data_IF_894136975215
#
_entry.id   IF_894136975215
#
_cell.length_a   1.000
_cell.length_b   1.000
_cell.length_c   1.000
_cell.angle_alpha   90.00
_cell.angle_beta   90.00
_cell.angle_gamma   90.00
#
_symmetry.space_group_name_H-M   'P 1'
#
loop_
_entity.id
_entity.type
_entity.pdbx_description
1 polymer ?
#
# COMPACT_ATOMS: atom_id res chain seq x y z
N UNK A 1 -17.71 34.85 24.10
CA UNK A 1 -18.83 33.76 23.49
C UNK A 1 -19.99 34.50 23.97
N UNK A 2 -20.25 33.81 25.14
CA UNK A 2 -21.75 34.88 25.82
C UNK A 2 -21.92 36.22 25.76
N UNK A 3 -21.04 37.28 26.27
CA UNK A 3 -21.32 38.02 26.04
C UNK A 3 -21.48 39.00 24.78
N UNK A 4 -21.14 38.23 23.48
CA UNK A 4 -21.87 38.81 22.37
C UNK A 4 -23.73 38.04 21.73
N UNK A 5 -23.72 37.15 22.42
CA UNK A 5 -25.50 36.65 22.01
C UNK A 5 -26.31 37.20 23.13
N UNK A 6 -25.59 37.36 24.58
CA UNK A 6 -26.65 37.92 25.33
C UNK A 6 -27.79 38.99 25.15
N UNK A 7 -27.56 39.61 24.29
CA UNK A 7 -28.35 40.89 23.14
C UNK A 7 -29.59 40.03 22.57
N UNK A 8 -29.72 38.91 22.22
CA UNK A 8 -30.00 38.24 20.84
C UNK A 8 -31.71 37.69 21.74
N UNK A 9 -32.68 38.09 21.38
CA UNK A 9 -33.75 38.07 21.81
C UNK A 9 -34.47 36.37 21.31
N UNK A 10 -34.07 36.13 20.01
CA UNK A 10 -34.34 35.35 19.80
C UNK A 10 -33.55 34.00 19.80
N UNK A 11 -34.34 32.33 20.01
CA UNK A 11 -33.33 31.32 19.46
C UNK A 11 -32.82 31.02 18.08
N UNK A 12 -32.97 31.60 17.18
CA UNK A 12 -32.87 31.65 15.76
C UNK A 12 -31.66 32.80 16.10
N UNK A 13 -32.14 34.29 16.22
CA UNK A 13 -30.34 35.51 16.52
C UNK A 13 -29.32 34.69 17.38
N UNK A 14 -29.47 34.09 18.53
CA UNK A 14 -28.32 33.44 18.84
C UNK A 14 -27.75 32.28 18.42
N UNK A 15 -28.51 31.42 17.06
CA UNK A 15 -27.91 30.34 16.54
C UNK A 15 -26.85 31.29 15.30
N UNK A 16 -27.68 32.34 14.82
CA UNK A 16 -26.60 32.92 13.34
C UNK A 16 -25.78 33.55 14.00
N UNK A 17 -25.91 34.15 15.32
CA UNK A 17 -24.31 35.17 15.73
C UNK A 17 -23.64 33.50 16.62
N UNK A 18 -23.92 32.73 16.90
CA UNK A 18 -22.65 31.51 16.93
C UNK A 18 -22.37 30.91 15.98
N UNK A 19 -23.33 30.83 15.03
CA UNK A 19 -22.49 30.26 13.27
C UNK A 19 -21.64 31.55 13.13
N UNK A 20 -22.37 32.72 12.71
CA UNK A 20 -20.96 33.64 12.70
C UNK A 20 -19.56 34.01 13.28
N UNK A 21 -19.65 33.58 14.42
CA UNK A 21 -18.44 34.05 15.31
C UNK A 21 -17.72 32.62 15.17
N UNK A 22 -17.94 31.33 14.75
CA UNK A 22 -17.18 30.22 15.01
C UNK A 22 -16.88 30.03 13.69
N UNK A 23 -17.84 30.27 12.82
CA UNK A 23 -17.65 29.94 11.31
C UNK A 23 -16.84 31.46 10.02
N UNK A 24 -17.15 32.07 11.17
CA UNK A 24 -16.99 33.53 9.96
C UNK A 24 -18.50 33.81 9.76
N UNK A 25 -18.24 35.68 9.42
CA UNK A 25 -19.65 35.89 8.45
C UNK A 25 -19.48 35.44 7.27
N UNK A 26 -20.55 35.27 6.35
CA UNK A 26 -20.97 34.97 4.84
C UNK A 26 -19.69 35.82 3.85
N UNK A 27 -19.16 36.78 4.17
CA UNK A 27 -18.13 37.84 3.55
C UNK A 27 -16.86 37.31 3.94
N UNK A 28 -16.53 36.75 5.19
CA UNK A 28 -15.67 35.50 5.28
C UNK A 28 -15.19 34.67 4.92
N UNK A 29 -16.44 33.92 4.66
CA UNK A 29 -15.93 32.26 4.07
C UNK A 29 -16.05 32.62 2.35
N UNK A 30 -16.65 33.72 1.91
CA UNK A 30 -16.72 34.11 0.47
C UNK A 30 -15.12 34.93 0.27
N UNK A 31 -14.62 35.45 1.26
CA UNK A 31 -13.17 35.36 1.20
C UNK A 31 -11.52 34.67 1.36
N UNK A 32 -12.35 33.70 2.53
CA UNK A 32 -11.28 32.41 2.37
C UNK A 32 -11.82 31.40 0.69
N UNK A 33 -12.62 31.70 0.18
CA UNK A 33 -12.99 30.56 -0.70
C UNK A 33 -12.54 31.04 -2.09
N UNK A 34 -12.28 32.59 -2.43
CA UNK A 34 -11.55 33.40 -3.24
C UNK A 34 -10.15 33.14 -3.10
N UNK A 35 -9.35 33.31 -2.11
CA UNK A 35 -8.41 33.20 -1.76
C UNK A 35 -7.76 31.50 -2.23
N UNK A 36 -8.90 30.62 -1.93
CA UNK A 36 -7.88 29.19 -1.79
C UNK A 36 -8.26 28.98 -3.20
N UNK A 37 -9.47 29.25 -4.02
CA UNK A 37 -9.50 29.54 -6.13
C UNK A 37 -8.05 29.62 -6.19
N UNK A 38 -7.57 31.10 -5.85
CA UNK A 38 -6.46 31.91 -6.44
C UNK A 38 -5.49 30.68 -5.86
N UNK A 39 -5.25 30.47 -5.04
CA UNK A 39 -4.55 29.19 -4.45
C UNK A 39 -3.95 27.93 -5.60
N UNK A 40 -5.54 26.98 -5.85
CA UNK A 40 -5.62 26.47 -6.79
C UNK A 40 -5.45 26.54 -8.00
N UNK A 41 -5.80 28.16 -8.58
CA UNK A 41 -5.75 28.29 -10.30
C UNK A 41 -4.12 28.97 -10.17
N UNK A 42 -3.67 29.28 -9.08
CA UNK A 42 -1.82 29.61 -9.30
C UNK A 42 -1.32 28.48 -9.18
N UNK A 43 -1.75 27.05 -8.64
CA UNK A 43 -0.70 25.70 -8.51
C UNK A 43 -0.20 25.38 -9.41
N UNK A 44 1.47 25.07 -9.14
CA UNK A 44 2.37 24.24 -10.66
C UNK A 44 3.26 23.60 -9.53
N UNK A 45 3.73 23.24 -9.76
CA UNK A 45 4.72 22.14 -9.42
C UNK A 45 6.46 23.35 -9.51
N UNK A 46 6.66 23.33 -8.18
CA UNK A 46 7.94 24.13 -8.25
C UNK A 46 9.35 23.52 -8.20
N UNK A 47 10.74 23.88 -8.96
CA UNK A 47 11.75 23.77 -9.46
C UNK A 47 12.29 23.34 -8.24
N UNK A 48 12.80 21.81 -7.84
CA UNK A 48 13.50 20.60 -7.21
C UNK A 48 12.30 20.39 -6.52
N UNK A 49 11.21 20.57 -6.55
CA UNK A 49 9.79 19.71 -5.89
C UNK A 49 9.91 18.24 -6.28
N UNK A 50 9.59 17.40 -5.29
CA UNK A 50 9.33 16.20 -5.63
C UNK A 50 7.78 16.20 -6.17
N UNK A 51 7.29 14.67 -6.82
CA UNK A 51 6.13 14.46 -7.31
C UNK A 51 5.02 14.16 -5.99
N UNK A 52 5.95 13.74 -5.23
CA UNK A 52 5.15 13.52 -3.50
C UNK A 52 4.90 14.92 -3.06
N UNK A 53 5.80 15.53 -2.45
CA UNK A 53 5.94 17.11 -2.22
C UNK A 53 4.46 17.97 -2.90
N UNK A 54 4.43 17.94 -4.23
CA UNK A 54 3.66 18.44 -5.17
C UNK A 54 2.03 17.79 -4.90
N UNK A 55 2.20 16.53 -5.14
CA UNK A 55 0.68 15.79 -4.28
C UNK A 55 0.39 16.29 -3.19
N UNK A 56 0.83 16.46 -2.17
CA UNK A 56 0.59 16.90 -0.81
C UNK A 56 0.03 17.91 -0.66
N UNK A 57 1.16 19.06 -1.28
CA UNK A 57 0.54 20.59 -1.60
C UNK A 57 -1.03 20.47 -2.19
N UNK A 58 -1.39 19.92 -3.53
CA UNK A 58 -2.63 19.96 -4.34
C UNK A 58 -3.35 19.82 -3.58
N UNK A 59 -3.55 18.47 -2.82
CA UNK A 59 -4.26 17.94 -2.25
C UNK A 59 -4.51 18.75 -0.89
N UNK A 60 -3.72 19.27 -0.57
CA UNK A 60 -4.12 20.55 1.11
C UNK A 60 -5.12 21.57 0.14
N UNK A 61 -4.94 22.00 -1.27
CA UNK A 61 -5.64 23.17 -1.48
C UNK A 61 -7.28 22.73 -2.21
N UNK A 62 -6.79 21.25 -2.59
CA UNK A 62 -8.31 20.56 -2.78
C UNK A 62 -9.42 20.44 -1.61
N UNK A 63 -8.66 19.94 -1.07
CA UNK A 63 -9.76 19.78 0.67
C UNK A 63 -9.75 20.96 1.17
N UNK A 64 -9.38 22.13 1.18
CA UNK A 64 -9.61 23.19 1.10
C UNK A 64 -10.57 24.14 0.87
N UNK A 65 -10.41 24.14 -0.38
CA UNK A 65 -11.72 23.74 -1.49
C UNK A 65 -13.08 23.06 -1.34
N UNK A 66 -12.83 22.35 -1.03
CA UNK A 66 -13.90 20.56 -0.87
C UNK A 66 -14.46 21.56 0.53
N UNK A 67 -13.69 21.58 1.74
CA UNK A 67 -14.23 22.07 2.88
C UNK A 67 -15.07 23.57 3.00
N UNK A 68 -14.82 24.15 1.61
CA UNK A 68 -15.41 25.41 1.35
C UNK A 68 -16.87 25.39 0.58
N UNK A 69 -17.28 23.95 0.56
CA UNK A 69 -18.47 23.81 -0.64
C UNK A 69 -18.17 23.81 -1.81
N UNK A 70 -16.91 23.93 -2.37
CA UNK A 70 -16.32 23.37 -3.67
C UNK A 70 -16.19 22.23 -4.25
N UNK A 71 -17.01 21.37 -5.07
CA UNK A 71 -17.60 20.37 -6.02
C UNK A 71 -15.95 20.35 -7.05
N UNK A 72 -15.20 19.22 -7.25
CA UNK A 72 -14.33 19.12 -8.28
C UNK A 72 -14.43 17.30 -8.94
N UNK A 73 -15.08 17.77 -10.51
CA UNK A 73 -15.12 16.03 -10.90
C UNK A 73 -13.38 15.94 -11.32
N UNK A 74 -13.33 14.43 -11.00
CA UNK A 74 -12.15 14.03 -11.23
C UNK A 74 -11.40 14.53 -12.78
N UNK A 75 -12.01 14.55 -13.73
CA UNK A 75 -11.97 15.25 -14.96
C UNK A 75 -10.99 16.52 -14.84
N UNK A 76 -12.10 17.10 -14.32
CA UNK A 76 -10.98 18.90 -13.68
C UNK A 76 -9.68 19.16 -13.01
N UNK A 77 -9.71 17.85 -11.91
CA UNK A 77 -8.54 17.76 -11.13
C UNK A 77 -7.53 16.73 -11.94
N UNK A 78 -7.85 16.14 -12.41
CA UNK A 78 -6.99 15.72 -13.63
C UNK A 78 -6.27 16.76 -14.52
N UNK A 79 -6.90 17.26 -15.10
CA UNK A 79 -6.38 18.12 -16.26
C UNK A 79 -5.61 19.43 -15.61
N UNK A 80 -6.00 19.70 -14.30
CA UNK A 80 -5.35 20.95 -13.39
C UNK A 80 -3.52 20.15 -12.79
N UNK A 81 -3.85 18.82 -12.38
CA UNK A 81 -2.86 18.43 -12.15
C UNK A 81 -1.79 17.99 -13.76
N UNK A 82 -2.00 17.82 -14.23
CA UNK A 82 -1.41 17.81 -15.75
C UNK A 82 -0.77 19.31 -16.41
N UNK A 83 -1.76 20.47 -16.26
CA UNK A 83 -1.04 21.76 -16.91
C UNK A 83 -0.31 22.29 -15.72
N UNK A 84 -0.32 21.50 -14.50
CA UNK A 84 0.50 22.49 -13.41
C UNK A 84 1.81 21.74 -12.93
N UNK A 85 1.92 20.68 -13.65
CA UNK A 85 3.55 19.97 -14.30
C UNK A 85 3.87 20.86 -14.92
N UNK A 86 5.36 20.97 -14.63
CA UNK A 86 6.41 21.41 -15.85
C UNK A 86 6.71 20.77 -17.67
N UNK A 87 7.59 21.36 -18.47
CA UNK A 87 7.10 20.85 -19.74
C UNK A 87 8.04 19.59 -19.95
N UNK A 88 8.82 18.91 -19.36
CA UNK A 88 9.51 17.86 -19.23
C UNK A 88 8.27 17.11 -19.20
N UNK A 89 7.34 16.90 -17.98
CA UNK A 89 6.01 15.61 -18.08
C UNK A 89 5.05 16.31 -19.36
N UNK A 90 5.70 16.63 -20.67
CA UNK A 90 4.32 17.43 -21.50
C UNK A 90 3.83 15.55 -22.31
N UNK A 91 5.27 14.82 -22.16
CA UNK A 91 5.36 13.61 -23.17
C UNK A 91 3.91 12.56 -22.83
N UNK A 92 4.43 12.28 -21.22
CA UNK A 92 3.49 11.90 -20.08
C UNK A 92 2.58 12.00 -20.20
N UNK A 93 2.34 13.28 -19.51
CA UNK A 93 0.49 14.08 -19.61
C UNK A 93 -0.42 13.75 -21.14
N UNK A 94 0.49 13.89 -21.86
CA UNK A 94 0.22 14.08 -23.52
C UNK A 94 -0.58 12.53 -23.77
N UNK A 95 0.39 11.59 -23.26
CA UNK A 95 -0.15 9.99 -23.81
C UNK A 95 -1.40 9.44 -22.54
N UNK A 96 -1.16 10.20 -21.53
CA UNK A 96 -2.35 10.08 -20.01
C UNK A 96 -3.76 10.60 -20.77
N UNK A 97 -3.79 11.67 -21.42
CA UNK A 97 -4.53 11.97 -22.31
C UNK A 97 -5.40 11.28 -22.93
N UNK A 98 -4.74 10.79 -24.04
CA UNK A 98 -4.86 9.77 -25.07
C UNK A 98 -5.07 8.55 -24.50
N UNK A 99 -4.63 7.97 -23.81
CA UNK A 99 -4.87 6.42 -23.37
C UNK A 99 -5.70 6.25 -21.91
N UNK A 100 -6.24 7.52 -21.16
CA UNK A 100 -6.87 7.08 -20.58
C UNK A 100 -8.22 7.98 -20.10
N UNK A 101 -9.37 7.39 -19.46
CA UNK A 101 -10.40 8.25 -19.60
C UNK A 101 -10.13 8.85 -18.60
N UNK A 102 -9.99 10.31 -18.37
CA UNK A 102 -9.92 10.99 -17.62
C UNK A 102 -11.46 11.09 -16.51
N UNK A 103 -12.57 11.00 -17.13
CA UNK A 103 -13.98 10.95 -15.79
C UNK A 103 -13.63 9.67 -14.76
N UNK A 104 -13.19 8.81 -15.41
CA UNK A 104 -12.82 7.75 -14.36
C UNK A 104 -11.71 7.68 -13.46
N UNK A 105 -10.52 8.55 -14.00
CA UNK A 105 -9.42 8.47 -13.52
C UNK A 105 -9.27 9.46 -12.06
N UNK A 106 -9.42 8.18 -10.87
CA UNK A 106 -8.99 9.17 -9.61
C UNK A 106 -7.65 9.92 -9.16
N UNK A 107 -7.53 10.77 -8.49
CA UNK A 107 -6.85 11.79 -8.24
C UNK A 107 -5.44 10.96 -7.59
N UNK A 108 -5.84 10.11 -6.94
CA UNK A 108 -4.66 9.22 -5.77
C UNK A 108 -4.02 8.18 -7.33
N UNK A 109 -4.86 8.42 -8.19
CA UNK A 109 -4.42 6.92 -9.51
C UNK A 109 -3.54 8.07 -10.10
N UNK A 110 -4.02 8.65 -10.31
CA UNK A 110 -3.39 9.93 -11.62
C UNK A 110 -1.84 10.56 -10.68
N UNK A 111 -1.63 10.65 -9.16
CA UNK A 111 -0.73 10.88 -8.93
C UNK A 111 0.33 9.42 -8.62
N UNK A 112 -0.08 8.47 -8.70
CA UNK A 112 0.50 7.19 -8.36
C UNK A 112 1.42 6.92 -9.37
N UNK A 113 0.67 6.87 -10.62
CA UNK A 113 1.25 7.06 -12.31
C UNK A 113 2.44 8.05 -12.37
N UNK A 114 2.09 9.13 -11.74
CA UNK A 114 3.21 10.19 -11.67
C UNK A 114 4.75 9.88 -11.55
N UNK A 115 4.18 9.21 -9.93
CA UNK A 115 5.63 9.18 -9.21
C UNK A 115 5.94 7.91 -9.89
N UNK A 116 5.59 6.86 -10.37
CA UNK A 116 6.07 5.62 -10.88
C UNK A 116 7.13 6.09 -12.07
N UNK A 117 6.42 7.31 -12.86
CA UNK A 117 7.18 7.86 -13.87
C UNK A 117 8.67 8.64 -13.17
N UNK A 118 8.71 8.96 -12.02
CA UNK A 118 9.26 9.73 -12.15
C UNK A 118 10.62 9.20 -11.40
N UNK A 119 10.35 7.71 -10.45
CA UNK A 119 10.89 7.34 -9.96
C UNK A 119 11.77 6.35 -11.87
N UNK A 120 10.97 6.00 -12.44
CA UNK A 120 11.48 5.53 -13.69
C UNK A 120 12.83 6.38 -14.51
N UNK A 121 12.13 7.81 -14.55
CA UNK A 121 13.71 8.89 -14.72
C UNK A 121 14.71 8.81 -13.75
N UNK A 122 14.54 8.99 -12.40
CA UNK A 122 15.57 8.98 -11.61
C UNK A 122 16.36 7.43 -11.88
N UNK A 123 16.10 6.13 -12.11
CA UNK A 123 16.71 5.05 -12.25
C UNK A 123 17.20 5.42 -13.76
N UNK A 124 16.72 6.02 -14.63
CA UNK A 124 17.97 5.88 -15.86
C UNK A 124 18.38 7.26 -16.22
N UNK A 125 18.47 8.16 -15.26
CA UNK A 125 19.67 9.49 -15.18
C UNK A 125 20.79 8.69 -14.44
N UNK A 126 20.62 7.86 -13.28
CA UNK A 126 22.15 7.66 -13.04
C UNK A 126 22.66 6.04 -13.39
N UNK A 127 21.48 5.63 -14.66
CA UNK A 127 22.58 4.72 -15.35
C UNK A 127 22.34 5.89 -16.31
N UNK A 128 24.50 6.20 -15.90
CA UNK A 128 24.85 7.15 -17.03
C UNK A 128 24.51 6.94 -18.41
N UNK A 129 25.02 7.39 -19.64
CA UNK A 129 24.87 7.35 -21.14
C UNK A 129 25.68 6.33 -21.14
N UNK A 130 25.70 5.20 -21.24
CA UNK A 130 26.99 3.83 -22.02
C UNK A 130 27.01 4.24 -23.36
N UNK A 131 28.49 4.70 -22.86
CA UNK A 131 29.42 4.93 -23.92
C UNK A 131 29.71 3.62 -24.98
N UNK A 132 29.39 4.02 -26.26
CA UNK A 132 29.71 2.66 -26.99
C UNK A 132 28.60 1.98 -27.70
N UNK A 133 27.76 2.53 -28.73
CA UNK A 133 27.58 2.21 -29.96
C UNK A 133 27.54 3.56 -31.05
N UNK A 134 28.62 3.92 -32.02
CA UNK A 134 28.88 4.14 -32.90
C UNK A 134 27.86 4.91 -33.57
N UNK A 135 27.03 5.55 -33.59
CA UNK A 135 26.22 5.50 -34.79
C UNK A 135 26.70 6.23 -36.31
N UNK A 136 27.19 5.13 -36.95
CA UNK A 136 27.71 4.89 -38.16
C UNK A 136 26.58 5.73 -39.01
N UNK A 137 26.80 7.16 -39.71
CA UNK A 137 25.83 7.63 -40.42
C UNK A 137 25.83 7.00 -41.54
N UNK A 138 24.37 6.59 -42.09
CA UNK A 138 24.39 6.01 -43.31
C UNK A 138 23.10 7.36 -44.12
N UNK A 139 23.66 8.25 -45.12
CA UNK A 139 22.99 8.76 -45.98
C UNK A 139 23.15 7.70 -46.84
N UNK A 140 21.70 8.16 -47.32
CA UNK A 140 20.73 7.44 -48.63
C UNK A 140 19.38 8.07 -48.95
N UNK A 141 19.04 8.41 -49.52
CA UNK A 141 18.30 8.97 -50.24
C UNK A 141 16.93 7.79 -50.71
N UNK A 142 15.61 8.10 -50.33
CA UNK A 142 14.42 7.82 -51.18
C UNK A 142 14.18 6.72 -51.69
N UNK A 143 13.58 5.48 -51.15
CA UNK A 143 11.83 5.17 -51.86
C UNK A 143 11.28 4.43 -50.74
N UNK A 144 9.91 4.71 -51.35
CA UNK A 144 8.66 4.23 -50.44
C UNK A 144 8.45 2.61 -50.94
N UNK A 145 8.64 1.61 -50.13
CA UNK A 145 7.16 0.40 -50.08
C UNK A 145 7.11 -0.59 -48.51
N UNK A 146 5.71 -1.21 -48.45
CA UNK A 146 5.26 -1.31 -47.40
C UNK A 146 5.79 -2.87 -46.99
N UNK A 147 4.96 -3.13 -45.79
CA UNK A 147 4.75 -4.84 -45.48
C UNK A 147 6.03 -5.47 -44.80
N UNK A 148 6.05 -5.93 -43.07
CA UNK A 148 5.64 -6.87 -43.17
C UNK A 148 6.68 -7.34 -41.52
N UNK A 149 5.68 -7.56 -40.68
CA UNK A 149 5.61 -8.32 -39.21
C UNK A 149 7.40 -9.63 -39.07
N UNK A 150 7.96 -8.87 -37.98
CA UNK A 150 8.70 -10.50 -37.60
C UNK A 150 8.65 -10.35 -36.07
N UNK A 151 7.85 -11.10 -35.06
CA UNK A 151 8.27 -11.10 -33.54
C UNK A 151 9.64 -11.73 -33.53
N UNK A 152 10.78 -11.00 -32.78
CA UNK A 152 11.64 -11.94 -32.14
C UNK A 152 12.25 -11.34 -30.83
N UNK A 153 11.22 -12.22 -29.56
CA UNK A 153 12.18 -11.91 -28.18
C UNK A 153 13.57 -11.93 -28.39
N UNK A 154 13.86 -11.11 -27.40
CA UNK A 154 15.06 -11.11 -26.78
C UNK A 154 15.01 -10.23 -25.43
N UNK A 155 14.64 -11.16 -24.09
CA UNK A 155 14.88 -10.99 -22.72
C UNK A 155 16.50 -10.72 -23.04
N UNK A 156 17.18 -9.65 -23.10
CA UNK A 156 18.56 -9.60 -22.92
C UNK A 156 18.68 -9.19 -21.24
N UNK A 157 19.52 -10.25 -20.53
CA UNK A 157 20.51 -10.11 -19.92
C UNK A 157 20.65 -8.77 -19.21
N UNK A 158 19.42 -8.09 -18.20
CA UNK A 158 20.10 -6.85 -17.23
C UNK A 158 21.27 -7.71 -16.48
N UNK A 159 21.96 -6.64 -16.11
CA UNK A 159 23.30 -7.36 -15.28
C UNK A 159 22.79 -7.30 -13.75
N UNK A 160 23.21 -8.70 -13.13
CA UNK A 160 22.95 -8.77 -12.05
C UNK A 160 23.16 -7.26 -10.93
N UNK A 161 23.99 -6.55 -11.28
CA UNK A 161 24.12 -5.20 -10.43
C UNK A 161 22.88 -4.11 -10.62
N UNK A 162 22.56 -4.50 -12.03
CA UNK A 162 21.66 -3.32 -12.39
C UNK A 162 20.42 -3.93 -11.53
N UNK A 163 19.99 -5.37 -11.44
CA UNK A 163 18.95 -5.75 -10.59
C UNK A 163 18.94 -5.22 -9.48
N UNK A 164 20.38 -5.67 -8.82
CA UNK A 164 20.50 -5.54 -7.40
C UNK A 164 20.15 -3.97 -6.82
N UNK A 165 21.24 -3.04 -7.89
CA UNK A 165 20.53 -1.64 -8.02
C UNK A 165 18.83 -1.64 -7.95
N UNK A 166 18.08 -2.16 -8.82
CA UNK A 166 16.47 -2.05 -8.73
C UNK A 166 16.00 -2.15 -7.77
N UNK A 167 16.41 -3.75 -7.40
CA UNK A 167 15.84 -3.98 -5.94
C UNK A 167 15.71 -3.02 -4.82
N UNK A 168 17.45 -2.93 -4.74
CA UNK A 168 17.74 -1.80 -3.55
C UNK A 168 16.86 -0.59 -3.25
N UNK A 169 16.78 0.04 -4.48
CA UNK A 169 16.15 1.53 -4.92
C UNK A 169 14.30 1.14 -5.14
N UNK A 170 14.09 0.09 -5.21
CA UNK A 170 12.42 -0.13 -5.63
C UNK A 170 12.17 -0.28 -3.53
N UNK A 171 12.96 -0.95 -3.23
CA UNK A 171 13.10 -1.13 -1.58
C UNK A 171 13.41 0.63 -0.89
N UNK A 172 13.93 1.40 -1.53
CA UNK A 172 14.17 3.02 -1.14
C UNK A 172 12.01 3.19 -0.79
N UNK A 173 11.52 3.36 -2.60
CA UNK A 173 10.85 3.95 -2.80
C UNK A 173 9.50 3.10 -1.84
N UNK A 174 9.44 2.14 -1.62
CA UNK A 174 8.58 1.63 -1.07
C UNK A 174 8.43 2.01 0.47
N UNK A 175 9.74 2.28 1.22
CA UNK A 175 10.13 3.34 2.51
C UNK A 175 9.58 4.93 2.16
N UNK A 176 9.57 5.03 1.23
CA UNK A 176 9.49 6.61 1.19
C UNK A 176 7.53 6.58 1.08
N UNK A 177 6.92 5.93 0.27
CA UNK A 177 5.65 5.90 -0.37
C UNK A 177 4.49 5.24 0.79
N UNK A 178 5.41 4.36 2.16
CA UNK A 178 4.58 3.79 3.66
C UNK A 178 5.50 4.62 4.65
N UNK A 179 5.22 5.71 4.83
CA UNK A 179 5.81 5.90 6.22
C UNK A 179 4.23 6.88 6.62
N UNK A 180 4.08 6.30 7.86
CA UNK A 180 3.38 6.14 8.97
C UNK A 180 3.76 6.70 10.28
N UNK A 181 4.89 7.81 10.08
CA UNK A 181 5.10 8.52 10.71
C UNK A 181 4.53 9.01 12.06
N UNK A 182 3.20 8.12 12.71
CA UNK A 182 2.86 8.54 14.17
C UNK A 182 3.03 8.13 15.24
N UNK A 183 3.94 8.48 16.53
CA UNK A 183 4.14 7.90 17.32
C UNK A 183 2.63 7.87 18.47
N UNK A 184 1.94 6.77 18.07
CA UNK A 184 0.88 6.64 19.56
C UNK A 184 0.74 5.23 19.85
N UNK A 185 1.03 5.44 21.20
CA UNK A 185 0.82 4.13 22.00
C UNK A 185 -0.67 3.43 21.79
N UNK A 186 -0.73 2.31 21.38
CA UNK A 186 -1.91 1.95 21.71
C UNK A 186 -1.73 0.40 21.97
N UNK A 187 -1.41 0.19 23.17
CA UNK A 187 -2.22 -1.03 23.82
C UNK A 187 -3.43 -1.47 23.20
N UNK A 188 -3.91 -2.45 23.11
CA UNK A 188 -5.42 -3.26 22.58
C UNK A 188 -5.72 -3.12 21.38
N UNK A 189 -5.66 -5.02 21.23
CA UNK A 189 -6.32 -4.91 20.18
C UNK A 189 -5.98 -5.99 18.91
N UNK A 190 -5.21 -6.64 18.69
CA UNK A 190 -5.08 -7.56 17.28
C UNK A 190 -4.91 -9.42 18.38
N UNK A 191 -5.89 -9.84 18.75
CA UNK A 191 -5.35 -10.87 19.64
C UNK A 191 -5.23 -12.32 18.49
N UNK A 192 -5.26 -12.72 17.34
CA UNK A 192 -5.75 -13.51 16.52
C UNK A 192 -4.46 -13.79 15.55
N UNK A 193 -3.21 -13.04 15.58
CA UNK A 193 -2.10 -13.10 14.05
C UNK A 193 -0.83 -13.17 15.14
N UNK A 194 -0.61 -12.86 16.33
CA UNK A 194 0.96 -12.94 16.67
C UNK A 194 1.44 -13.90 17.23
N UNK A 195 0.41 -15.10 17.36
CA UNK A 195 1.00 -16.40 18.05
C UNK A 195 2.39 -16.88 17.32
N UNK A 196 2.20 -16.77 16.23
CA UNK A 196 3.20 -17.79 15.18
C UNK A 196 4.20 -16.92 14.52
N UNK A 197 4.41 -15.42 14.49
CA UNK A 197 6.03 -15.33 14.36
C UNK A 197 6.44 -14.88 15.31
N UNK A 198 7.64 -15.82 15.47
CA UNK A 198 8.73 -15.85 16.46
C UNK A 198 9.93 -14.81 15.81
N UNK A 199 10.47 -14.72 17.00
CA UNK A 199 11.88 -13.82 16.44
C UNK A 199 12.82 -15.00 16.00
N UNK A 200 13.62 -14.13 15.17
CA UNK A 200 14.26 -15.75 14.03
C UNK A 200 15.70 -15.88 15.46
N UNK A 201 16.14 -14.78 15.97
CA UNK A 201 17.20 -14.50 17.23
C UNK A 201 17.37 -14.94 18.42
N UNK A 202 15.54 -14.46 19.23
CA UNK A 202 15.30 -14.82 20.48
C UNK A 202 14.10 -16.08 20.66
N UNK A 203 13.72 -16.68 19.58
CA UNK A 203 12.51 -17.46 19.74
C UNK A 203 10.95 -17.01 20.31
N UNK A 204 11.18 -15.37 20.99
CA UNK A 204 10.02 -14.54 21.33
C UNK A 204 9.13 -14.15 20.12
N UNK A 205 7.64 -14.31 20.30
CA UNK A 205 6.50 -13.37 19.86
C UNK A 205 6.57 -11.98 19.58
N UNK A 206 6.24 -11.52 18.82
CA UNK A 206 6.01 -9.77 18.92
C UNK A 206 6.94 -9.02 18.26
N UNK A 207 8.51 -9.26 17.97
CA UNK A 207 8.99 -8.75 17.15
C UNK A 207 10.04 -9.40 15.93
N UNK A 208 10.08 -8.61 15.01
CA UNK A 208 11.39 -8.92 14.01
C UNK A 208 12.43 -9.15 14.64
N UNK A 209 13.47 -9.74 14.13
CA UNK A 209 15.04 -10.21 14.35
C UNK A 209 15.89 -9.08 14.38
N UNK A 210 14.97 -7.62 13.26
CA UNK A 210 15.51 -6.79 13.09
C UNK A 210 15.67 -5.72 13.98
N UNK A 211 14.58 -5.81 15.11
CA UNK A 211 14.38 -4.89 16.23
C UNK A 211 14.61 -5.40 17.56
N UNK A 212 15.53 -6.80 17.38
CA UNK A 212 15.64 -7.43 18.76
C UNK A 212 16.83 -7.00 19.62
N UNK A 213 16.91 -6.55 20.67
CA UNK A 213 17.73 -6.38 21.46
C UNK A 213 18.41 -7.18 22.34
N UNK A 214 18.32 -8.06 21.64
CA UNK A 214 19.06 -9.27 22.59
C UNK A 214 20.38 -10.00 21.29
N UNK A 215 21.51 -9.96 22.20
CA UNK A 215 22.78 -10.07 21.21
C UNK A 215 22.97 -11.44 20.12
N UNK A 216 23.42 -11.30 19.10
CA UNK A 216 22.96 -12.88 17.99
C UNK A 216 23.65 -13.97 18.63
N UNK A 217 22.66 -14.78 18.44
CA UNK A 217 23.27 -16.64 18.77
C UNK A 217 24.27 -16.22 17.56
N UNK A 218 25.40 -16.80 17.98
CA UNK A 218 26.35 -17.55 16.85
C UNK A 218 26.35 -18.93 16.57
N UNK A 219 26.39 -18.78 15.11
CA UNK A 219 25.93 -20.47 14.90
C UNK A 219 26.76 -21.68 15.43
N UNK A 220 25.98 -22.10 16.17
CA UNK A 220 26.60 -23.60 16.51
C UNK A 220 25.92 -24.43 15.56
N UNK A 221 27.42 -24.29 14.79
CA UNK A 221 27.76 -25.86 13.43
C UNK A 221 26.55 -26.42 12.99
N UNK A 222 26.55 -26.65 11.92
CA UNK A 222 24.95 -27.48 11.68
C UNK A 222 25.46 -28.79 11.79
N UNK A 223 26.54 -29.41 11.96
CA UNK A 223 26.34 -31.02 12.82
C UNK A 223 25.61 -31.32 13.60
N UNK A 224 25.30 -30.17 14.84
CA UNK A 224 25.15 -30.59 16.24
C UNK A 224 23.32 -30.56 16.03
N UNK A 225 22.98 -30.20 15.36
CA UNK A 225 21.17 -30.34 14.76
C UNK A 225 21.03 -31.27 14.68
N UNK A 226 21.41 -32.33 13.50
CA UNK A 226 20.99 -33.70 13.20
C UNK A 226 21.04 -34.63 14.19
N UNK A 227 22.29 -34.42 15.53
CA UNK A 227 22.08 -35.67 16.35
C UNK A 227 20.80 -35.05 17.47
N UNK A 228 20.52 -34.30 17.79
CA UNK A 228 19.48 -33.71 18.30
C UNK A 228 17.94 -34.16 17.96
N UNK A 229 17.72 -33.98 16.67
CA UNK A 229 16.15 -34.44 15.28
C UNK A 229 16.24 -35.77 15.50
N UNK A 230 17.43 -36.83 16.02
CA UNK A 230 17.35 -38.14 15.42
C UNK A 230 16.97 -38.41 17.17
N UNK A 231 17.72 -37.96 18.31
CA UNK A 231 16.96 -38.32 19.45
C UNK A 231 15.71 -38.31 19.25
N UNK A 232 14.95 -37.25 19.28
CA UNK A 232 13.67 -36.73 19.65
C UNK A 232 12.52 -37.83 18.37
N UNK A 233 12.96 -38.16 17.07
CA UNK A 233 12.75 -38.84 16.12
C UNK A 233 12.01 -40.38 17.28
N UNK A 234 13.37 -40.84 17.76
CA UNK A 234 13.04 -42.13 18.33
C UNK A 234 11.97 -42.28 19.33
N UNK A 235 12.38 -41.46 20.23
CA UNK A 235 11.09 -40.98 21.81
C UNK A 235 9.92 -40.95 20.97
N UNK A 236 9.43 -40.36 19.88
CA UNK A 236 8.28 -39.77 19.44
C UNK A 236 7.41 -41.24 19.02
N UNK A 237 8.68 -42.38 18.52
CA UNK A 237 8.20 -43.72 17.62
C UNK A 237 8.01 -45.02 19.10
N UNK A 238 8.18 -44.61 19.88
CA UNK A 238 8.29 -45.36 21.43
C UNK A 238 6.92 -44.93 21.65
N UNK A 239 6.50 -43.59 21.86
CA UNK A 239 5.55 -43.46 22.57
C UNK A 239 4.11 -43.60 21.64
N UNK A 240 4.03 -43.55 20.34
CA UNK A 240 2.92 -44.05 19.19
C UNK A 240 2.83 -45.33 19.51
N UNK A 241 3.87 -46.35 19.65
CA UNK A 241 3.68 -47.63 19.84
C UNK A 241 3.09 -48.36 20.78
N UNK A 242 3.06 -47.27 21.91
CA UNK A 242 2.62 -47.95 23.60
C UNK A 242 1.08 -47.07 23.52
N UNK A 243 1.03 -45.86 22.82
CA UNK A 243 -0.96 -45.48 22.81
C UNK A 243 -1.61 -46.85 21.45
N UNK A 244 -1.04 -47.49 20.81
CA UNK A 244 -1.10 -48.05 19.28
C UNK A 244 -1.82 -50.02 20.61
N UNK A 245 -1.17 -50.19 21.49
CA UNK A 245 -0.90 -51.26 22.32
C UNK A 245 -2.21 -51.13 23.34
N UNK A 246 -2.51 -49.90 23.89
CA UNK A 246 -3.65 -49.80 24.60
C UNK A 246 -5.00 -49.50 23.83
N UNK A 247 -4.82 -49.21 22.67
CA UNK A 247 -6.49 -49.22 22.42
C UNK A 247 -6.57 -50.38 21.43
N UNK A 248 -5.54 -51.35 21.03
CA UNK A 248 -6.10 -52.50 21.22
C UNK A 248 -6.98 -53.29 22.20
N UNK A 249 -6.37 -53.31 23.72
CA UNK A 249 -6.71 -53.88 24.66
C UNK A 249 -7.92 -53.34 25.27
N UNK A 250 -8.74 -52.09 24.70
CA UNK A 250 -9.74 -51.34 25.31
C UNK A 250 -10.91 -52.23 24.00
N UNK A 251 -10.70 -52.55 22.72
CA UNK A 251 -11.62 -53.28 21.94
C UNK A 251 -12.02 -54.15 22.47
N UNK A 252 -11.04 -55.49 22.80
CA UNK A 252 -11.02 -56.62 23.57
C UNK A 252 -12.20 -56.86 24.71
N UNK A 253 -12.72 -55.61 25.21
CA UNK A 253 -13.07 -55.62 26.75
C UNK A 253 -14.55 -54.81 26.41
N UNK A 254 -15.53 -54.61 25.18
CA UNK A 254 -16.18 -53.75 24.53
C UNK A 254 -17.21 -54.85 24.33
N UNK A 255 -17.01 -56.34 23.57
CA UNK A 255 -17.55 -57.39 22.76
C UNK A 255 -18.14 -58.29 24.40
N UNK A 256 -18.64 -57.95 25.40
CA UNK A 256 -19.89 -58.72 26.16
C UNK A 256 -21.15 -57.53 25.90
N UNK A 257 -21.90 -58.05 25.25
CA UNK A 257 -23.17 -57.45 25.56
C UNK A 257 -24.05 -57.38 26.40
N UNK A 258 -25.11 -56.43 26.19
CA UNK A 258 -25.72 -56.61 27.60
C UNK A 258 -27.56 -56.92 26.55
N UNK A 259 -27.99 -57.48 27.35
CA UNK A 259 -29.58 -58.15 26.76
C UNK A 259 -30.70 -56.98 27.22
N UNK A 260 -31.45 -56.87 26.22
CA UNK A 260 -32.48 -55.94 26.88
C UNK A 260 -33.94 -56.20 25.50
N UNK A 261 -34.74 -56.58 25.82
CA UNK A 261 -36.11 -57.11 25.90
C UNK A 261 -36.92 -55.53 25.06
N UNK A 262 -38.09 -56.11 23.78
CA UNK A 262 -39.00 -55.23 23.56
C UNK A 262 -39.49 -53.47 24.04
N UNK A 263 -39.50 -52.83 23.25
CA UNK A 263 -40.68 -52.63 22.98
C UNK A 263 -41.44 -51.84 21.66
N UNK A 264 -42.45 -51.97 21.40
CA UNK A 264 -42.97 -51.80 19.91
C UNK A 264 -43.63 -49.93 19.63
N UNK A 265 -43.36 -49.72 18.24
CA UNK A 265 -44.16 -48.12 18.55
C UNK A 265 -45.31 -48.86 17.55
N UNK A 266 -46.81 -48.53 17.64
CA UNK A 266 -47.37 -47.55 17.80
C UNK A 266 -47.64 -47.23 15.79
N UNK A 267 -49.10 -48.17 15.22
CA UNK A 267 -49.82 -46.99 14.38
C UNK A 267 -49.69 -46.86 12.75
N UNK A 268 -50.23 -47.64 12.35
CA UNK A 268 -50.95 -47.51 10.59
C UNK A 268 -52.48 -47.47 10.65
N UNK A 269 -53.13 -46.68 9.91
CA UNK A 269 -53.91 -46.29 8.73
C UNK A 269 -55.60 -47.61 8.86
N UNK A 270 -56.64 -46.89 9.20
CA UNK A 270 -57.41 -46.30 8.33
C UNK A 270 -58.27 -45.21 8.92
#
# INVERSE_FOLDING_TARGET
MFSKIKTCATAKDIWEKLTQICEGSDETKENKLTVAQQKYESIKMKDGETMTEFDERFSAVVIELISLGKEYSNRELALKVMRALPREWDVKTMAMRELKDLNKLELHDLFSNLKAYEFELETREEAGPSTSQPTKALAATTTIEQCSLSTSKSAEQISNDAMSLLVKKFGKFMRRSYNPSTFYNNSYKSEKVSTDLKCYNCDRPCHFAAYCNRPKKEDRSRDDKRTDDRYKKDEKKYDRSKERSKDRRIRTRSDRRPNKKNDRKVLVAE
#
